data_IF_009640313856
#
_entry.id   IF_009640313856
#
_cell.length_a   1.000
_cell.length_b   1.000
_cell.length_c   1.000
_cell.angle_alpha   90.00
_cell.angle_beta   90.00
_cell.angle_gamma   90.00
#
_symmetry.space_group_name_H-M   'P 1'
#
loop_
_entity.id
_entity.type
_entity.pdbx_description
1 polymer ?
#
# COMPACT_ATOMS: atom_id res chain seq x y z
N UNK A 1 -1.98 33.25 -1.32
CA UNK A 1 -1.32 33.11 0.19
C UNK A 1 -0.92 31.88 -0.17
N UNK A 2 0.55 31.78 0.40
CA UNK A 2 1.62 30.63 0.39
C UNK A 2 1.63 29.87 1.73
N UNK A 3 1.19 28.70 1.51
CA UNK A 3 1.32 27.67 2.71
C UNK A 3 2.71 27.55 2.96
N UNK A 4 2.73 27.58 4.37
CA UNK A 4 3.99 26.86 5.19
C UNK A 4 5.23 25.69 4.36
N UNK A 5 6.50 26.01 4.20
CA UNK A 5 7.54 25.30 3.74
C UNK A 5 7.60 23.98 5.30
N UNK A 6 7.50 22.92 5.12
CA UNK A 6 7.92 21.70 5.85
C UNK A 6 9.52 21.75 6.05
N UNK A 7 10.24 22.25 7.10
CA UNK A 7 11.46 21.57 7.34
C UNK A 7 11.65 20.77 8.05
N UNK A 8 12.60 19.30 7.97
CA UNK A 8 12.49 18.07 8.68
C UNK A 8 14.24 18.63 9.20
N UNK A 9 13.91 18.55 10.30
CA UNK A 9 15.25 18.86 11.39
C UNK A 9 15.36 18.20 12.52
N UNK A 10 16.09 17.42 12.63
CA UNK A 10 16.21 16.37 13.86
C UNK A 10 16.98 17.24 15.26
N UNK A 11 15.91 17.54 16.03
CA UNK A 11 16.83 18.19 17.30
C UNK A 11 15.37 17.56 18.40
N UNK A 12 16.41 17.36 19.96
CA UNK A 12 16.09 16.92 21.14
C UNK A 12 15.91 17.82 22.04
N UNK A 13 15.40 17.58 23.34
CA UNK A 13 15.27 17.87 24.87
C UNK A 13 13.64 18.65 25.32
N UNK A 14 12.73 18.00 25.54
CA UNK A 14 12.18 17.86 26.85
C UNK A 14 11.55 18.86 27.82
N UNK A 15 10.37 18.79 28.24
CA UNK A 15 10.17 19.17 29.80
C UNK A 15 8.35 18.56 29.94
N UNK A 16 7.97 17.95 30.60
CA UNK A 16 8.16 17.40 31.87
C UNK A 16 6.67 16.75 32.49
N UNK A 17 6.80 15.60 32.76
CA UNK A 17 5.17 14.91 33.23
C UNK A 17 5.61 13.54 33.35
N UNK A 18 5.75 12.82 34.75
CA UNK A 18 5.86 11.49 34.69
C UNK A 18 4.74 10.44 34.39
N UNK A 19 4.99 10.07 33.40
CA UNK A 19 4.36 8.42 32.82
C UNK A 19 5.10 7.59 33.37
N UNK A 20 4.27 6.42 34.11
CA UNK A 20 5.14 5.17 34.27
C UNK A 20 6.28 4.82 33.29
N UNK A 21 7.30 4.71 33.04
CA UNK A 21 8.18 4.72 32.33
C UNK A 21 8.57 2.94 31.73
N UNK A 22 7.67 2.91 30.54
CA UNK A 22 7.99 1.77 30.12
C UNK A 22 9.86 1.51 30.02
N UNK A 23 10.10 0.36 30.13
CA UNK A 23 11.62 0.62 30.18
C UNK A 23 12.37 0.51 28.85
N UNK A 24 11.59 0.34 28.43
CA UNK A 24 12.12 0.81 26.32
C UNK A 24 11.27 1.97 26.17
N UNK A 25 12.51 3.13 25.28
CA UNK A 25 11.77 3.61 24.39
C UNK A 25 10.80 3.09 23.12
N UNK A 26 9.39 3.46 23.23
CA UNK A 26 8.67 2.94 22.31
C UNK A 26 8.83 3.10 20.86
N UNK A 27 9.29 1.55 20.69
CA UNK A 27 9.62 1.36 19.38
C UNK A 27 8.78 1.95 17.91
N UNK A 28 9.33 2.48 17.27
CA UNK A 28 8.32 3.48 15.79
C UNK A 28 8.91 1.58 14.71
N UNK A 29 7.61 1.84 13.95
CA UNK A 29 7.91 0.74 12.71
C UNK A 29 7.55 1.46 11.46
N UNK A 30 8.16 1.45 10.39
CA UNK A 30 7.78 2.26 9.06
C UNK A 30 7.46 1.20 8.64
N UNK A 31 5.73 1.65 8.12
CA UNK A 31 5.26 0.85 7.03
C UNK A 31 4.81 1.23 5.52
N UNK A 32 5.04 0.84 4.83
CA UNK A 32 4.86 0.79 3.26
C UNK A 32 3.82 0.09 2.96
N UNK A 33 2.28 0.78 2.65
CA UNK A 33 1.00 -0.03 2.51
C UNK A 33 1.24 0.42 1.20
N UNK A 34 1.87 -0.33 0.40
CA UNK A 34 1.43 -0.27 -1.33
C UNK A 34 0.28 -1.15 -1.81
N UNK A 35 -0.58 -0.92 -2.80
CA UNK A 35 -1.58 -1.20 -3.53
C UNK A 35 -1.63 -2.76 -3.48
N UNK A 36 -0.41 -3.55 -4.15
CA UNK A 36 -0.36 -4.45 -4.48
C UNK A 36 0.47 -5.63 -2.78
N UNK A 37 1.60 -4.63 -2.85
CA UNK A 37 2.52 -4.95 -1.90
C UNK A 37 2.67 -4.12 -0.63
N UNK A 38 3.38 -4.97 0.43
CA UNK A 38 3.73 -4.00 1.51
C UNK A 38 5.03 -4.69 1.93
N UNK A 39 6.03 -3.04 2.52
CA UNK A 39 7.37 -3.77 3.34
C UNK A 39 7.02 -3.00 4.68
N UNK A 40 7.79 -3.67 5.54
CA UNK A 40 7.57 -2.83 7.17
C UNK A 40 9.14 -3.31 7.83
N UNK A 41 9.89 -1.95 7.58
CA UNK A 41 10.87 -1.32 8.44
C UNK A 41 11.21 -0.52 9.93
N UNK A 42 11.99 -0.76 10.50
CA UNK A 42 12.75 -0.91 11.25
C UNK A 42 14.32 -0.29 11.69
N UNK A 43 14.18 0.98 12.67
CA UNK A 43 15.55 1.72 12.63
C UNK A 43 15.81 0.94 13.81
N UNK A 44 17.21 0.74 13.97
CA UNK A 44 17.73 -0.38 14.91
C UNK A 44 18.59 0.37 15.51
N UNK A 45 18.75 1.82 15.58
CA UNK A 45 20.21 2.74 16.46
C UNK A 45 21.18 2.94 15.27
N UNK A 46 21.31 2.37 13.83
CA UNK A 46 22.80 2.80 13.23
C UNK A 46 22.00 2.18 11.49
N UNK A 47 20.92 1.61 11.24
CA UNK A 47 20.57 1.25 10.22
C UNK A 47 18.89 1.31 10.23
N UNK A 48 18.57 1.23 9.08
CA UNK A 48 17.41 0.53 8.29
C UNK A 48 17.30 -0.99 7.68
N UNK A 49 16.49 -1.62 8.85
CA UNK A 49 16.20 -3.24 8.60
C UNK A 49 15.07 -3.61 8.44
N UNK A 50 14.44 -4.16 7.14
CA UNK A 50 13.78 -4.57 6.68
C UNK A 50 12.67 -5.91 7.50
N UNK A 51 11.88 -6.02 8.06
CA UNK A 51 11.35 -6.69 8.53
C UNK A 51 11.12 -8.11 8.07
N UNK A 52 11.01 -9.41 7.85
CA UNK A 52 10.74 -10.52 7.21
C UNK A 52 9.47 -11.56 7.90
N UNK A 53 8.75 -11.88 7.13
CA UNK A 53 7.43 -12.84 7.07
C UNK A 53 8.18 -14.12 7.57
N UNK A 54 7.42 -15.11 8.28
CA UNK A 54 7.77 -16.62 8.60
C UNK A 54 8.40 -17.15 7.43
N UNK A 55 8.15 -16.76 5.96
CA UNK A 55 8.88 -17.19 4.44
C UNK A 55 10.18 -16.35 4.73
N UNK A 56 11.22 -15.10 5.32
CA UNK A 56 12.07 -14.81 5.28
C UNK A 56 11.80 -13.91 4.09
N UNK A 57 10.51 -13.48 3.69
CA UNK A 57 10.34 -12.70 2.21
C UNK A 57 10.34 -11.57 3.19
N UNK A 58 10.65 -10.12 2.19
CA UNK A 58 10.85 -8.88 2.86
C UNK A 58 9.49 -7.68 2.38
N UNK A 59 9.09 -8.29 1.00
CA UNK A 59 7.79 -7.80 0.40
C UNK A 59 6.70 -8.86 0.47
N UNK A 60 5.48 -8.30 1.18
CA UNK A 60 4.22 -9.13 2.13
C UNK A 60 3.29 -8.63 0.58
N UNK A 61 2.25 -9.18 0.44
CA UNK A 61 1.64 -8.97 -0.27
C UNK A 61 0.12 -8.44 0.09
N UNK A 62 -0.65 -7.26 -0.30
CA UNK A 62 -1.42 -6.34 0.28
C UNK A 62 -2.95 -7.37 -0.11
N UNK A 63 -3.22 -7.90 0.60
CA UNK A 63 -4.66 -8.61 0.19
C UNK A 63 -4.94 -9.35 1.96
N UNK A 64 -6.20 -9.46 2.15
CA UNK A 64 -7.02 -10.53 3.23
C UNK A 64 -7.35 -11.71 2.83
N UNK A 65 -7.49 -12.81 2.95
CA UNK A 65 -8.39 -13.80 2.41
C UNK A 65 -9.39 -14.05 3.99
N UNK A 66 -10.91 -15.03 3.29
CA UNK A 66 -11.84 -14.79 4.29
C UNK A 66 -11.97 -16.59 3.47
N UNK A 67 -11.31 -17.42 4.41
CA UNK A 67 -12.36 -18.55 4.33
C UNK A 67 -12.91 -19.22 5.29
N UNK A 68 -13.33 -18.84 6.33
CA UNK A 68 -13.89 -19.43 7.73
C UNK A 68 -14.79 -17.97 8.60
N UNK A 69 -14.88 -17.74 9.55
CA UNK A 69 -15.44 -17.33 10.58
C UNK A 69 -14.20 -15.94 10.74
N UNK A 70 -12.78 -16.39 10.42
CA UNK A 70 -11.70 -15.81 11.14
C UNK A 70 -10.63 -15.31 9.33
N UNK A 71 -10.98 -14.24 9.35
CA UNK A 71 -10.34 -13.30 8.51
C UNK A 71 -8.92 -13.21 8.27
N UNK A 72 -7.80 -14.01 7.43
CA UNK A 72 -6.56 -13.73 7.60
C UNK A 72 -5.90 -13.39 6.69
N UNK A 73 -5.05 -12.42 6.66
CA UNK A 73 -3.65 -11.29 5.86
C UNK A 73 -2.92 -12.09 5.29
N UNK A 74 -2.74 -11.89 4.27
CA UNK A 74 -1.31 -11.88 3.08
C UNK A 74 -0.02 -12.22 3.86
N UNK A 75 0.32 -11.86 5.22
CA UNK A 75 1.45 -11.93 5.49
C UNK A 75 1.60 -12.93 6.24
N UNK A 76 0.46 -13.76 6.95
CA UNK A 76 1.06 -15.07 7.37
C UNK A 76 0.31 -16.25 6.89
N UNK A 77 -0.49 -16.48 5.83
CA UNK A 77 -0.67 -17.28 4.52
C UNK A 77 -0.61 -16.79 3.02
N UNK A 78 0.32 -17.99 2.48
CA UNK A 78 0.25 -17.22 1.05
C UNK A 78 -0.99 -18.18 0.70
N UNK A 79 -1.10 -17.88 -0.49
CA UNK A 79 -2.14 -18.58 -1.21
C UNK A 79 -1.12 -19.65 -2.34
N UNK A 80 -1.12 -20.84 -1.88
CA UNK A 80 -0.51 -22.07 -2.89
C UNK A 80 -1.01 -21.88 -3.58
N UNK A 81 -1.84 -21.58 -4.82
CA UNK A 81 -2.38 -21.26 -5.98
C UNK A 81 -2.97 -19.94 -6.19
N UNK A 82 -2.28 -19.43 -7.50
CA UNK A 82 -3.60 -18.32 -8.10
C UNK A 82 -5.02 -18.35 -7.99
N UNK A 83 -5.17 -19.96 -8.06
CA UNK A 83 -7.15 -20.31 -7.62
C UNK A 83 -7.38 -19.94 -6.72
N UNK A 84 -7.13 -19.71 -5.53
CA UNK A 84 -7.35 -18.78 -4.36
C UNK A 84 -7.55 -17.99 -4.50
N UNK A 85 -6.99 -16.58 -5.40
CA UNK A 85 -7.24 -15.31 -5.50
C UNK A 85 -8.79 -15.32 -6.84
N UNK A 86 -9.17 -16.28 -7.60
CA UNK A 86 -10.40 -16.53 -8.49
C UNK A 86 -11.29 -16.74 -7.42
N UNK A 87 -11.36 -17.43 -6.23
CA UNK A 87 -12.16 -18.04 -5.22
C UNK A 87 -13.26 -16.37 -4.73
N UNK A 88 -13.04 -15.42 -4.96
CA UNK A 88 -14.19 -14.62 -4.37
C UNK A 88 -13.84 -13.87 -3.01
N UNK A 89 -12.62 -14.79 -2.51
CA UNK A 89 -12.43 -14.74 -0.94
C UNK A 89 -11.52 -13.58 -0.50
N UNK A 90 -10.94 -13.44 -1.33
CA UNK A 90 -9.53 -12.65 -1.07
C UNK A 90 -9.75 -11.06 -1.94
N UNK A 91 -9.45 -10.35 -0.56
CA UNK A 91 -9.71 -9.22 -1.00
C UNK A 91 -8.43 -8.25 -1.18
N UNK A 92 -8.21 -7.64 -2.30
CA UNK A 92 -6.96 -6.85 -2.22
C UNK A 92 -7.15 -5.71 -2.78
N UNK A 93 -6.21 -4.50 -2.93
CA UNK A 93 -6.35 -3.20 -3.27
C UNK A 93 -7.17 -2.26 -2.35
N UNK A 94 -7.05 -2.63 -1.38
CA UNK A 94 -7.57 -1.81 0.07
C UNK A 94 -7.21 -0.23 -0.42
N UNK A 95 -5.89 -0.14 -0.69
CA UNK A 95 -5.29 1.00 -0.63
C UNK A 95 -5.74 2.30 -1.49
N UNK A 96 -6.74 1.64 -2.97
CA UNK A 96 -7.41 2.43 -3.55
C UNK A 96 -8.79 2.68 -2.96
N UNK A 97 -9.53 1.89 -2.56
CA UNK A 97 -10.89 1.67 -1.92
C UNK A 97 -11.05 2.61 -0.88
N UNK A 98 -9.98 2.67 0.06
CA UNK A 98 -10.34 3.38 1.10
C UNK A 98 -10.37 4.95 1.15
N UNK A 99 -11.54 5.36 2.19
CA UNK A 99 -12.14 6.65 2.04
C UNK A 99 -12.14 7.34 0.73
N UNK A 100 -12.64 6.47 -0.44
CA UNK A 100 -13.49 6.94 -1.58
C UNK A 100 -15.25 6.88 -0.80
N UNK A 101 -15.78 7.85 -1.61
CA UNK A 101 -16.98 7.49 -2.60
C UNK A 101 -17.60 6.66 -3.71
N UNK A 102 -18.38 6.23 -3.16
CA UNK A 102 -19.38 5.31 -4.73
C UNK A 102 -18.91 5.46 -6.19
N UNK A 103 -19.44 7.33 -6.42
CA UNK A 103 -19.26 7.84 -7.37
C UNK A 103 -17.53 7.97 -8.16
N UNK A 104 -16.74 7.70 -7.50
CA UNK A 104 -15.26 7.73 -7.55
C UNK A 104 -15.33 6.96 -8.49
N UNK A 105 -14.19 7.60 -9.61
CA UNK A 105 -14.07 6.63 -10.75
C UNK A 105 -12.87 5.79 -10.71
N UNK A 106 -12.42 6.16 -9.18
CA UNK A 106 -11.32 4.59 -9.17
C UNK A 106 -12.40 3.14 -8.04
N UNK A 107 -12.93 3.59 -7.45
CA UNK A 107 -14.12 2.85 -7.29
C UNK A 107 -15.29 2.09 -7.90
N UNK A 108 -15.41 3.11 -9.28
CA UNK A 108 -16.37 2.49 -10.56
C UNK A 108 -15.14 1.41 -11.56
N UNK A 109 -13.98 1.75 -11.52
CA UNK A 109 -13.12 0.87 -12.23
C UNK A 109 -12.67 -0.43 -11.47
N UNK A 110 -12.84 -0.21 -10.32
CA UNK A 110 -12.21 -1.22 -8.99
C UNK A 110 -13.44 -2.49 -9.19
N UNK A 111 -14.56 -2.14 -9.64
CA UNK A 111 -15.64 -3.30 -10.23
C UNK A 111 -15.47 -4.32 -10.82
N UNK A 112 -14.42 -4.35 -11.60
CA UNK A 112 -13.38 -5.08 -12.44
C UNK A 112 -12.59 -6.58 -11.24
N UNK A 113 -12.54 -5.69 -9.86
CA UNK A 113 -11.97 -6.51 -9.10
C UNK A 113 -12.62 -8.01 -8.74
N UNK A 114 -12.26 -9.33 -8.46
CA UNK A 114 -12.40 -10.61 -8.46
C UNK A 114 -13.23 -10.61 -6.79
N UNK A 115 -14.08 -9.59 -6.63
CA UNK A 115 -14.77 -9.61 -5.28
C UNK A 115 -15.73 -8.65 -5.79
N UNK A 116 -16.79 -8.79 -4.84
CA UNK A 116 -17.78 -7.83 -5.03
C UNK A 116 -17.83 -6.04 -4.49
N UNK A 117 -17.55 -5.20 -5.57
CA UNK A 117 -17.92 -4.05 -4.97
C UNK A 117 -18.98 -3.29 -4.97
N UNK A 118 -20.05 -3.33 -3.69
CA UNK A 118 -21.17 -2.29 -3.92
C UNK A 118 -21.19 -1.30 -3.72
N UNK A 119 -21.79 -0.59 -4.83
CA UNK A 119 -21.90 0.83 -4.81
C UNK A 119 -23.57 1.02 -4.94
N UNK A 120 -23.76 2.46 -4.85
CA UNK A 120 -25.24 2.70 -5.43
C UNK A 120 -25.48 4.17 -5.84
N UNK A 121 -23.59 4.26 -6.05
CA UNK A 121 -24.04 5.21 -7.17
C UNK A 121 -24.50 6.80 -7.07
N UNK A 122 -24.52 7.09 -5.36
CA UNK A 122 -25.38 8.15 -4.53
C UNK A 122 -24.20 9.28 -4.24
N UNK A 123 -22.80 8.66 -3.60
CA UNK A 123 -21.71 9.54 -2.88
C UNK A 123 -21.66 9.28 -1.67
N UNK A 124 -21.46 7.84 -1.74
CA UNK A 124 -21.97 7.40 -0.13
C UNK A 124 -20.43 6.51 -0.07
N UNK A 125 -20.31 5.60 1.05
CA UNK A 125 -19.35 5.06 1.22
C UNK A 125 -19.50 3.43 0.53
N UNK A 126 -18.52 3.04 -0.51
CA UNK A 126 -19.00 1.45 -0.52
C UNK A 126 -18.72 0.61 -0.07
N UNK A 127 -19.52 -0.74 -0.17
CA UNK A 127 -19.44 -1.47 0.56
C UNK A 127 -18.38 -2.88 -0.03
N UNK A 128 -17.27 -3.65 0.65
CA UNK A 128 -16.83 -4.60 -0.16
C UNK A 128 -17.69 -6.32 0.25
N UNK A 129 -17.77 -7.25 -0.64
CA UNK A 129 -17.98 -8.42 0.14
C UNK A 129 -16.78 -9.73 -0.16
N UNK A 130 -16.59 -10.12 0.75
CA UNK A 130 -16.26 -11.68 0.06
C UNK A 130 -16.48 -12.93 -0.36
N UNK A 131 -16.53 -13.65 -1.06
CA UNK A 131 -17.39 -15.18 -0.71
C UNK A 131 -16.86 -15.98 -0.28
N UNK A 132 -17.29 -16.53 1.09
CA UNK A 132 -17.27 -17.48 2.39
C UNK A 132 -18.47 -18.64 2.18
N UNK A 133 -18.02 -19.38 1.89
CA UNK A 133 -18.58 -20.62 2.07
C UNK A 133 -20.13 -20.63 0.70
N UNK A 134 -20.11 -19.76 -0.20
CA UNK A 134 -21.03 -19.55 -1.48
C UNK A 134 -21.70 -18.27 -0.74
N UNK A 135 -21.39 -17.81 0.18
CA UNK A 135 -22.22 -16.95 0.76
C UNK A 135 -21.25 -15.32 0.85
N UNK A 136 -21.97 -14.29 0.21
CA UNK A 136 -21.16 -12.92 0.15
C UNK A 136 -21.27 -12.06 1.97
N UNK A 137 -20.23 -12.24 2.55
CA UNK A 137 -19.80 -11.85 3.63
C UNK A 137 -19.20 -10.07 3.32
N UNK A 138 -20.37 -8.92 3.82
CA UNK A 138 -19.77 -8.06 3.51
C UNK A 138 -18.44 -7.11 4.52
N UNK A 139 -17.82 -6.30 4.00
CA UNK A 139 -16.88 -5.55 5.31
C UNK A 139 -16.95 -4.49 4.45
N UNK A 140 -16.11 -3.39 5.07
CA UNK A 140 -15.78 -2.41 4.32
C UNK A 140 -14.15 -2.05 4.26
N UNK A 141 -13.11 -1.40 3.48
CA UNK A 141 -11.55 -1.29 3.04
C UNK A 141 -11.18 -1.34 4.22
N UNK A 142 -11.46 -0.40 5.08
CA UNK A 142 -11.35 -0.09 6.17
C UNK A 142 -10.74 -1.27 7.51
N UNK A 143 -11.53 -1.94 7.60
CA UNK A 143 -11.87 -3.41 8.23
C UNK A 143 -10.47 -4.39 7.76
N UNK A 144 -10.64 -4.22 6.16
CA UNK A 144 -9.79 -4.59 5.98
C UNK A 144 -8.33 -4.73 6.15
N UNK A 145 -8.07 -3.30 5.94
CA UNK A 145 -7.04 -3.01 5.95
C UNK A 145 -6.53 -2.85 7.57
N UNK A 146 -7.55 -2.74 8.56
CA UNK A 146 -7.21 -3.35 10.28
C UNK A 146 -6.77 -4.68 9.83
N UNK A 147 -7.19 -5.42 9.51
CA UNK A 147 -6.67 -6.96 9.42
C UNK A 147 -5.90 -7.11 9.00
N UNK A 148 -5.09 -6.51 7.89
CA UNK A 148 -4.18 -6.86 7.36
C UNK A 148 -2.81 -6.37 8.62
N UNK A 149 -3.26 -4.98 8.69
CA UNK A 149 -2.09 -4.01 9.69
C UNK A 149 -1.84 -5.11 11.26
N UNK A 150 -2.80 -5.57 11.48
CA UNK A 150 -2.29 -6.42 12.94
C UNK A 150 -1.79 -7.81 12.10
N UNK A 151 -1.73 -8.32 11.22
CA UNK A 151 -0.71 -9.24 10.72
C UNK A 151 0.75 -8.55 10.36
N UNK A 152 0.59 -7.69 10.13
CA UNK A 152 2.42 -6.89 10.10
C UNK A 152 2.68 -6.56 11.87
N UNK A 153 1.78 -5.86 12.57
CA UNK A 153 2.32 -5.80 13.79
C UNK A 153 2.69 -6.87 14.45
N UNK A 154 1.93 -8.03 14.10
CA UNK A 154 2.20 -9.52 15.02
C UNK A 154 3.73 -10.15 14.71
N UNK A 155 3.50 -10.11 13.37
CA UNK A 155 5.16 -10.04 12.26
C UNK A 155 6.22 -9.57 13.07
N UNK A 156 5.87 -8.11 13.01
CA UNK A 156 7.06 -7.42 13.93
C UNK A 156 7.12 -7.59 15.07
N UNK A 157 5.99 -7.88 15.88
CA UNK A 157 6.23 -8.10 17.34
C UNK A 157 7.17 -9.57 17.10
N UNK A 158 6.74 -10.35 16.74
CA UNK A 158 7.54 -11.64 17.03
C UNK A 158 8.91 -11.55 16.66
N UNK A 159 8.95 -10.66 15.67
CA UNK A 159 10.95 -10.82 14.93
C UNK A 159 11.24 -9.67 16.10
N UNK A 160 11.09 -8.72 16.60
CA UNK A 160 11.54 -8.28 17.53
C UNK A 160 11.53 -8.24 19.08
N UNK A 161 10.49 -9.43 19.35
CA UNK A 161 10.52 -9.68 20.71
C UNK A 161 10.09 -8.53 21.76
N UNK A 162 8.84 -7.75 20.99
CA UNK A 162 8.30 -6.76 22.09
C UNK A 162 7.16 -6.31 21.54
N UNK A 163 5.99 -5.19 21.99
CA UNK A 163 5.12 -4.87 21.68
C UNK A 163 5.59 -3.96 20.89
N UNK A 164 4.67 -3.80 19.79
CA UNK A 164 4.71 -2.88 18.83
C UNK A 164 2.93 -1.72 18.64
N UNK A 165 3.37 -0.59 19.03
CA UNK A 165 2.28 0.48 19.05
C UNK A 165 2.52 1.52 17.92
N UNK A 166 3.69 2.08 17.91
CA UNK A 166 3.99 3.33 17.22
C UNK A 166 4.17 3.06 15.57
N UNK A 167 3.61 3.68 14.60
CA UNK A 167 4.07 3.70 13.33
C UNK A 167 4.58 4.73 12.36
N UNK A 168 5.16 4.94 11.42
CA UNK A 168 4.90 5.75 10.44
C UNK A 168 4.67 5.15 9.17
N UNK A 169 3.76 5.57 8.39
CA UNK A 169 2.86 5.16 7.09
C UNK A 169 3.19 5.79 6.06
N UNK A 170 3.90 5.31 5.05
CA UNK A 170 3.75 5.87 3.42
C UNK A 170 2.54 6.19 2.89
N UNK A 171 2.46 7.26 2.66
CA UNK A 171 0.57 7.32 1.73
C UNK A 171 1.08 8.24 0.43
N UNK A 172 0.14 8.24 -0.54
CA UNK A 172 0.31 8.89 -2.27
C UNK A 172 -0.02 10.18 -1.86
N UNK A 173 0.75 11.18 -2.56
CA UNK A 173 0.26 12.36 -2.23
C UNK A 173 -0.56 12.75 -2.28
N UNK A 174 -1.63 12.32 -3.27
CA UNK A 174 -3.01 12.60 -3.97
C UNK A 174 -4.09 11.90 -3.05
N UNK A 175 -3.75 11.35 -1.71
CA UNK A 175 -4.39 11.08 -0.91
C UNK A 175 -5.41 12.16 -0.35
N UNK A 176 -6.68 12.33 -0.06
CA UNK A 176 -7.78 13.48 0.48
C UNK A 176 -7.38 13.06 1.89
N UNK A 177 -7.87 14.23 2.37
CA UNK A 177 -8.05 14.37 4.40
C UNK A 177 -8.88 13.44 4.93
N UNK A 178 -9.92 12.59 4.45
CA UNK A 178 -10.79 11.84 4.51
C UNK A 178 -10.01 10.45 4.16
N UNK A 179 -9.43 9.88 3.32
CA UNK A 179 -8.73 8.73 2.86
C UNK A 179 -7.63 8.75 4.46
N UNK A 180 -7.19 9.90 4.38
CA UNK A 180 -5.84 9.89 5.76
C UNK A 180 -6.37 9.73 7.05
N UNK A 181 -8.09 10.14 7.46
CA UNK A 181 -8.32 9.73 8.59
C UNK A 181 -9.22 8.01 8.31
N UNK A 182 -9.24 7.79 7.71
CA UNK A 182 -9.72 6.34 7.44
C UNK A 182 -8.45 5.12 7.19
N UNK A 183 -7.87 5.78 6.93
CA UNK A 183 -5.98 4.85 7.32
C UNK A 183 -5.75 5.33 9.23
N UNK A 184 -6.24 6.35 9.58
CA UNK A 184 -5.36 6.17 10.90
C UNK A 184 -6.67 5.58 11.45
N UNK A 185 -7.66 5.05 11.34
CA UNK A 185 -9.19 4.60 11.69
C UNK A 185 -8.55 3.24 11.53
N UNK A 186 -8.47 2.63 10.95
CA UNK A 186 -7.98 1.29 10.41
C UNK A 186 -6.98 0.96 11.16
N UNK A 187 -5.44 1.99 11.43
CA UNK A 187 -4.31 1.73 11.97
C UNK A 187 -4.77 1.84 13.54
N UNK A 188 -5.97 2.10 14.48
CA UNK A 188 -6.49 2.34 15.53
C UNK A 188 -7.36 1.20 15.87
N UNK A 189 -7.94 0.78 14.73
CA UNK A 189 -8.37 -1.14 15.02
C UNK A 189 -8.10 -2.05 15.01
N UNK A 190 -6.48 -1.92 14.60
CA UNK A 190 -5.11 -2.51 14.79
C UNK A 190 -4.60 -2.45 16.20
N UNK A 191 -4.79 -1.99 16.88
CA UNK A 191 -4.21 -1.26 17.94
C UNK A 191 -2.90 -0.43 17.85
N UNK A 192 -2.74 0.08 16.65
CA UNK A 192 -1.39 1.04 16.28
C UNK A 192 -1.51 2.62 16.12
N UNK A 193 -0.68 3.17 16.98
CA UNK A 193 -0.89 4.68 16.77
C UNK A 193 0.22 5.18 16.05
N UNK A 194 -0.53 6.13 14.81
CA UNK A 194 0.24 6.75 13.76
C UNK A 194 1.13 8.24 14.15
N UNK A 195 2.49 8.15 14.48
CA UNK A 195 2.91 8.67 14.58
C UNK A 195 2.77 9.87 13.55
N UNK A 196 3.19 9.31 12.20
CA UNK A 196 3.03 10.50 11.08
C UNK A 196 2.79 9.20 9.77
N UNK A 197 1.78 10.33 9.18
CA UNK A 197 1.60 9.99 7.63
C UNK A 197 2.61 10.34 6.47
N UNK A 198 3.51 9.71 6.23
CA UNK A 198 4.36 10.34 5.57
C UNK A 198 4.54 10.18 3.56
N UNK A 199 4.16 11.41 3.12
CA UNK A 199 3.85 11.14 1.43
C UNK A 199 5.44 10.43 1.02
N UNK A 200 4.96 9.49 -0.18
CA UNK A 200 5.82 8.26 -0.50
C UNK A 200 7.41 8.91 -0.95
N UNK A 201 6.92 9.40 -1.85
CA UNK A 201 8.51 10.55 -2.36
C UNK A 201 9.14 11.30 -1.34
N UNK A 202 8.64 11.44 -0.41
CA UNK A 202 9.02 12.19 0.75
C UNK A 202 10.43 11.12 1.66
N UNK A 203 9.66 9.87 1.74
CA UNK A 203 10.38 8.81 2.50
C UNK A 203 11.52 8.38 1.58
N UNK A 204 11.18 8.65 -0.06
CA UNK A 204 12.58 8.34 -0.87
C UNK A 204 13.51 9.62 -0.77
N UNK A 205 13.16 10.57 -0.53
CA UNK A 205 13.82 11.73 -0.26
C UNK A 205 15.10 11.45 0.81
N UNK A 206 14.37 11.46 1.97
CA UNK A 206 14.71 10.89 3.18
C UNK A 206 15.73 9.86 2.97
N UNK A 207 15.74 8.85 2.05
CA UNK A 207 16.61 7.49 1.85
C UNK A 207 17.95 8.46 1.28
N UNK A 208 17.29 8.94 0.10
CA UNK A 208 18.59 9.65 -0.61
C UNK A 208 19.50 10.72 0.18
N UNK A 209 19.08 11.45 1.07
CA UNK A 209 19.40 12.51 1.78
C UNK A 209 20.08 11.54 2.90
N UNK A 210 19.99 10.58 3.42
CA UNK A 210 20.77 9.65 4.32
C UNK A 210 21.98 9.42 3.84
N UNK A 211 21.73 8.77 2.23
CA UNK A 211 23.03 8.21 1.34
C UNK A 211 23.85 9.14 1.17
N UNK A 212 23.85 10.50 0.54
CA UNK A 212 24.34 11.60 0.58
C UNK A 212 25.48 12.00 1.59
N UNK A 213 24.65 11.77 2.75
CA UNK A 213 25.33 11.99 4.04
C UNK A 213 26.81 11.10 4.60
N UNK A 214 26.39 10.05 3.47
CA UNK A 214 27.15 8.86 4.00
C UNK A 214 27.71 8.91 3.27
N UNK A 215 28.39 9.30 1.75
CA UNK A 215 28.88 9.74 0.58
C UNK A 215 30.39 10.70 1.03
N UNK A 216 29.56 11.66 2.13
CA UNK A 216 29.87 13.13 2.42
C UNK A 216 31.48 12.57 3.18
N UNK A 217 30.81 12.01 4.11
CA UNK A 217 31.99 11.33 5.16
C UNK A 217 33.22 10.77 4.77
N UNK A 218 33.42 10.34 3.24
CA UNK A 218 34.46 9.89 2.46
C UNK A 218 35.21 11.14 1.60
N UNK A 219 34.32 12.26 1.78
CA UNK A 219 34.96 13.13 0.44
C UNK A 219 34.93 14.82 1.30
N UNK A 220 35.70 15.04 1.83
CA UNK A 220 35.82 16.63 2.62
C UNK A 220 35.85 17.47 1.26
N UNK A 221 33.97 17.94 1.29
CA UNK A 221 33.99 18.99 0.32
C UNK A 221 32.37 19.20 0.56
N UNK A 222 31.68 21.05 1.16
CA UNK A 222 30.71 21.42 1.52
C UNK A 222 29.82 20.50 -0.32
N UNK A 223 29.32 19.92 0.64
CA UNK A 223 28.05 19.56 -0.67
C UNK A 223 27.57 20.56 -1.45
N UNK A 224 27.46 19.99 -2.56
CA UNK A 224 26.52 21.16 -3.84
C UNK A 224 25.61 20.93 -3.82
N UNK A 225 24.19 22.14 -3.82
CA UNK A 225 23.10 21.42 -3.41
C UNK A 225 22.86 20.56 -5.05
N UNK A 226 22.03 19.76 -4.60
CA UNK A 226 21.97 18.48 -6.26
C UNK A 226 19.87 18.59 -5.90
N UNK A 227 19.64 18.95 -7.49
CA UNK A 227 18.15 19.15 -7.42
C UNK A 227 18.38 17.13 -7.75
N UNK A 228 16.79 16.75 -7.28
CA UNK A 228 16.56 15.86 -7.57
C UNK A 228 15.10 15.23 -8.45
N UNK A 229 14.28 14.76 -9.53
CA UNK A 229 12.98 14.56 -9.57
C UNK A 229 13.21 13.29 -9.13
N UNK A 230 12.23 12.73 -8.20
CA UNK A 230 11.76 11.48 -7.70
C UNK A 230 10.35 11.18 -8.41
N UNK A 231 10.26 10.13 -9.02
CA UNK A 231 9.61 9.58 -9.65
C UNK A 231 8.77 8.16 -8.89
N UNK A 232 8.01 8.35 -8.71
CA UNK A 232 7.53 6.93 -7.88
C UNK A 232 5.89 6.22 -8.52
N UNK A 233 6.16 5.41 -9.37
CA UNK A 233 4.76 5.05 -9.87
C UNK A 233 4.86 3.11 -9.47
N UNK A 234 3.39 3.18 -8.29
CA UNK A 234 3.39 2.22 -8.06
C UNK A 234 2.25 1.26 -8.81
N UNK A 235 1.38 0.21 -8.09
CA UNK A 235 0.29 -0.28 -9.08
C UNK A 235 -0.66 0.59 -8.62
N UNK A 236 -1.00 1.35 -8.18
CA UNK A 236 -2.08 2.18 -7.57
C UNK A 236 -2.20 3.53 -7.54
N UNK A 237 -1.13 4.48 -7.70
CA UNK A 237 -0.76 5.90 -7.63
C UNK A 237 0.60 5.72 -8.29
N UNK A 238 1.14 7.49 -8.91
CA UNK A 238 1.89 7.64 -9.45
C UNK A 238 1.97 8.84 -8.92
N UNK A 239 2.91 9.10 -7.92
CA UNK A 239 3.69 10.18 -7.57
C UNK A 239 4.79 10.85 -7.55
N UNK A 240 5.19 12.13 -7.96
CA UNK A 240 6.19 12.98 -8.48
C UNK A 240 6.77 14.07 -7.59
N UNK A 241 7.90 13.80 -6.81
CA UNK A 241 8.19 15.32 -6.00
C UNK A 241 9.91 15.88 -6.63
N UNK A 242 9.94 17.08 -6.66
CA UNK A 242 11.14 17.62 -6.56
C UNK A 242 11.46 17.92 -5.57
N UNK A 243 13.38 17.70 -5.37
CA UNK A 243 13.98 17.67 -4.21
C UNK A 243 15.26 18.42 -4.10
N UNK A 244 15.71 19.47 -3.09
CA UNK A 244 17.00 20.07 -3.34
C UNK A 244 17.48 19.37 -1.64
N UNK A 245 18.46 18.49 -2.24
CA UNK A 245 19.18 18.09 -1.19
C UNK A 245 20.89 18.82 -0.84
N UNK A 246 20.73 19.15 0.21
CA UNK A 246 22.20 19.48 0.68
C UNK A 246 22.69 19.46 2.18
N UNK A 247 23.83 18.51 2.40
CA UNK A 247 24.45 18.20 3.26
C UNK A 247 23.50 17.20 4.39
N UNK A 248 22.90 16.49 3.65
CA UNK A 248 22.10 15.12 3.72
C UNK A 248 20.85 15.82 4.48
N UNK A 249 20.39 16.84 4.36
CA UNK A 249 19.21 17.46 4.47
C UNK A 249 18.67 17.72 3.00
N UNK A 250 17.62 17.19 2.52
CA UNK A 250 16.34 17.03 1.43
C UNK A 250 15.47 18.05 2.16
N UNK A 251 15.32 19.01 0.92
CA UNK A 251 13.49 19.98 1.13
C UNK A 251 13.21 19.48 -0.37
N UNK A 252 11.58 19.22 0.24
CA UNK A 252 10.63 18.97 -0.90
C UNK A 252 10.26 20.26 -1.46
N UNK A 253 10.89 20.41 -2.99
CA UNK A 253 10.21 21.98 -3.30
C UNK A 253 9.31 21.86 -4.45
N UNK A 254 8.71 20.77 -4.88
CA UNK A 254 7.51 20.27 -5.64
C UNK A 254 6.82 19.01 -5.56
N UNK A 255 5.71 18.80 -5.62
CA UNK A 255 5.25 17.76 -5.05
C UNK A 255 3.78 17.46 -6.23
N UNK A 256 3.40 16.13 -6.74
CA UNK A 256 2.72 16.26 -7.56
C UNK A 256 2.13 14.62 -7.49
N UNK A 257 0.94 14.13 -7.77
CA UNK A 257 0.40 13.00 -7.44
C UNK A 257 -0.75 12.51 -8.13
N UNK A 258 -1.22 11.45 -8.59
CA UNK A 258 -2.26 10.98 -9.44
C UNK A 258 -2.58 9.47 -9.43
N UNK A 259 -3.57 9.34 -8.93
CA UNK A 259 -3.79 7.75 -8.53
C UNK A 259 -4.16 7.11 -9.77
N UNK A 260 -3.04 6.36 -10.70
CA UNK A 260 -3.12 5.96 -11.65
C UNK A 260 -1.54 5.28 -11.52
N UNK A 261 -1.88 3.55 -11.94
CA UNK A 261 -0.69 2.73 -12.06
C UNK A 261 -0.65 1.88 -12.69
N UNK A 262 0.12 0.55 -12.41
CA UNK A 262 0.04 -0.48 -12.98
C UNK A 262 -1.40 -0.50 -12.94
N UNK A 263 -2.10 -1.05 -11.71
CA UNK A 263 -3.97 -1.30 -11.86
C UNK A 263 -4.34 -1.10 -13.37
N UNK A 264 -5.05 0.21 -14.41
CA UNK A 264 -5.26 0.84 -14.74
C UNK A 264 -4.57 0.56 -15.96
N UNK A 265 -3.51 -0.23 -16.39
CA UNK A 265 -2.71 -0.61 -17.50
C UNK A 265 -3.10 -1.79 -17.14
N UNK A 266 -3.31 -2.75 -16.08
CA UNK A 266 -3.54 -3.99 -16.71
C UNK A 266 -5.12 -3.85 -16.80
N UNK A 267 -6.00 -3.28 -16.50
CA UNK A 267 -7.38 -2.93 -16.47
C UNK A 267 -7.41 -2.65 -18.17
N UNK A 268 -6.70 -1.80 -18.57
CA UNK A 268 -6.28 -1.58 -20.01
C UNK A 268 -6.41 -2.85 -20.96
N UNK A 269 -5.44 -3.26 -20.47
CA UNK A 269 -5.12 -4.75 -21.57
C UNK A 269 -5.98 -5.57 -20.95
N UNK A 270 -6.58 -5.66 -19.93
CA UNK A 270 -7.89 -6.77 -19.86
C UNK A 270 -9.22 -6.59 -21.00
N UNK A 271 -9.04 -5.18 -21.08
CA UNK A 271 -10.16 -4.70 -21.95
C UNK A 271 -9.81 -5.08 -23.26
N UNK A 272 -8.67 -4.40 -23.88
CA UNK A 272 -8.02 -4.73 -24.93
C UNK A 272 -8.21 -6.43 -25.26
N UNK A 273 -7.41 -7.53 -24.69
CA UNK A 273 -7.94 -8.97 -24.47
C UNK A 273 -9.33 -9.82 -25.00
N UNK A 274 -10.10 -8.71 -24.32
CA UNK A 274 -11.51 -9.33 -24.23
C UNK A 274 -12.47 -7.97 -24.85
N UNK A 275 -12.43 -7.33 -26.01
CA UNK A 275 -13.28 -6.08 -26.26
C UNK A 275 -15.14 -6.63 -25.51
N UNK A 276 -15.96 -7.16 -25.71
CA UNK A 276 -16.59 -7.81 -25.02
C UNK A 276 -16.82 -7.72 -23.53
N UNK A 277 -15.41 -7.64 -22.80
CA UNK A 277 -15.35 -7.33 -21.23
C UNK A 277 -16.43 -7.29 -20.21
N UNK A 278 -17.19 -5.75 -20.63
CA UNK A 278 -18.50 -5.06 -19.71
C UNK A 278 -19.60 -6.34 -19.81
N UNK A 279 -19.80 -6.82 -20.98
CA UNK A 279 -21.03 -7.57 -21.01
C UNK A 279 -20.95 -8.80 -20.32
N UNK A 280 -19.61 -9.73 -20.56
CA UNK A 280 -19.11 -10.94 -20.33
C UNK A 280 -19.29 -10.93 -18.28
N UNK A 281 -19.04 -9.82 -17.78
CA UNK A 281 -18.85 -9.99 -16.12
C UNK A 281 -19.87 -8.72 -15.55
N UNK A 282 -20.95 -8.60 -16.62
CA UNK A 282 -21.92 -7.80 -16.02
C UNK A 282 -23.11 -8.27 -14.67
N UNK A 283 -23.25 -9.78 -15.15
CA UNK A 283 -23.99 -10.29 -14.15
C UNK A 283 -23.63 -10.59 -12.41
N UNK A 284 -22.02 -10.43 -12.52
CA UNK A 284 -20.87 -10.97 -11.24
C UNK A 284 -21.50 -11.76 -10.15
N UNK A 285 -22.11 -13.17 -10.92
CA UNK A 285 -22.29 -14.22 -10.33
C UNK A 285 -20.93 -14.84 -10.17
N UNK A 286 -20.72 -16.04 -9.52
CA UNK A 286 -19.62 -16.63 -9.04
C UNK A 286 -18.52 -16.79 -10.19
N UNK A 287 -19.28 -17.52 -10.95
CA UNK A 287 -18.56 -18.21 -12.42
C UNK A 287 -17.30 -16.75 -13.28
N UNK A 288 -18.18 -16.10 -13.28
CA UNK A 288 -17.91 -14.48 -13.92
C UNK A 288 -16.69 -13.88 -12.97
N UNK A 289 -16.97 -14.03 -11.27
CA UNK A 289 -15.95 -13.45 -10.61
C UNK A 289 -14.70 -14.44 -10.75
N UNK A 290 -14.66 -15.57 -10.69
CA UNK A 290 -13.51 -16.53 -11.59
C UNK A 290 -12.89 -16.24 -12.01
N UNK A 291 -13.75 -16.56 -13.83
CA UNK A 291 -13.08 -16.14 -15.31
C UNK A 291 -12.42 -14.66 -15.07
N UNK A 292 -12.97 -13.88 -14.08
CA UNK A 292 -12.05 -12.65 -14.15
C UNK A 292 -11.00 -12.62 -13.41
N UNK A 293 -10.99 -13.07 -12.42
CA UNK A 293 -9.68 -13.40 -11.60
C UNK A 293 -8.52 -14.17 -12.50
N UNK A 294 -8.83 -15.31 -13.64
CA UNK A 294 -8.02 -15.70 -14.40
C UNK A 294 -7.11 -15.05 -15.36
N UNK A 295 -8.28 -14.08 -15.89
CA UNK A 295 -8.02 -13.30 -17.00
C UNK A 295 -7.04 -12.34 -16.84
N UNK A 296 -7.04 -11.73 -15.29
CA UNK A 296 -6.27 -10.81 -14.58
C UNK A 296 -5.02 -11.15 -14.08
N UNK A 297 -5.13 -12.32 -13.95
CA UNK A 297 -3.78 -12.79 -12.91
C UNK A 297 -3.04 -12.95 -14.46
N UNK A 298 -3.83 -13.53 -15.60
CA UNK A 298 -2.46 -14.01 -17.06
C UNK A 298 -2.26 -12.96 -17.47
N UNK A 299 -3.09 -11.76 -17.59
CA UNK A 299 -2.86 -10.33 -17.93
C UNK A 299 -1.86 -9.57 -17.33
N UNK A 300 -1.50 -9.72 -15.68
CA UNK A 300 -1.25 -9.53 -14.90
C UNK A 300 0.39 -9.66 -15.32
N UNK A 301 0.52 -11.03 -15.42
CA UNK A 301 2.00 -12.02 -15.70
C UNK A 301 2.73 -11.14 -17.02
N UNK A 302 1.40 -11.27 -18.13
CA UNK A 302 1.83 -10.57 -19.72
C UNK A 302 2.60 -9.43 -19.54
N UNK A 303 2.18 -8.64 -18.77
CA UNK A 303 2.93 -7.18 -18.63
C UNK A 303 4.14 -7.38 -17.82
N UNK A 304 4.65 -8.21 -17.01
CA UNK A 304 5.69 -7.97 -16.49
C UNK A 304 6.23 -8.44 -17.26
N UNK A 305 6.03 -9.78 -18.02
CA UNK A 305 6.83 -10.35 -18.57
C UNK A 305 7.26 -9.57 -20.03
N UNK A 306 5.90 -8.48 -20.61
CA UNK A 306 6.68 -7.44 -21.74
C UNK A 306 7.60 -6.23 -21.36
N UNK A 307 7.77 -6.53 -19.99
CA UNK A 307 8.99 -5.67 -19.30
C UNK A 307 9.89 -5.68 -19.75
N UNK A 308 10.10 -7.05 -20.52
CA UNK A 308 11.76 -7.83 -20.85
C UNK A 308 11.52 -8.45 -22.18
N UNK A 309 10.54 -8.84 -22.46
CA UNK A 309 9.99 -9.31 -23.74
C UNK A 309 8.79 -9.05 -24.58
N UNK A 310 9.35 -8.69 -25.97
CA UNK A 310 8.84 -8.21 -27.30
C UNK A 310 7.47 -8.19 -27.36
N UNK A 311 7.12 -9.79 -27.21
CA UNK A 311 5.65 -10.05 -27.18
C UNK A 311 5.42 -11.71 -26.36
N UNK A 312 4.29 -11.45 -25.85
CA UNK A 312 3.73 -12.75 -24.91
C UNK A 312 2.53 -13.81 -25.40
N UNK A 313 2.60 -14.45 -25.29
CA UNK A 313 1.52 -15.28 -25.54
C UNK A 313 0.49 -15.52 -24.47
N UNK A 314 -1.00 -15.43 -24.51
CA UNK A 314 -1.87 -15.62 -23.58
C UNK A 314 -2.77 -16.62 -23.92
N UNK A 315 -2.78 -17.46 -22.92
CA UNK A 315 -3.64 -18.48 -23.19
C UNK A 315 -4.65 -19.03 -21.54
N UNK A 316 -5.89 -18.98 -21.86
CA UNK A 316 -6.72 -18.68 -20.57
C UNK A 316 -7.99 -19.39 -21.11
N UNK A 317 -8.71 -19.92 -20.55
CA UNK A 317 -10.13 -20.34 -20.26
C UNK A 317 -11.08 -19.55 -19.55
N UNK A 318 -11.81 -19.17 -20.26
CA UNK A 318 -12.89 -17.57 -19.76
C UNK A 318 -14.43 -18.61 -19.02
#
# INVERSE_FOLDING_TARGET
>A
MAEPAYTVASDSETTGEEKSSSAFPEIAIGIDIGTSQCSVAVWNGSQVELLKNTRNQKLMRSYVTFKDDIPSGGVSYQLSHEHEMLSGAVIFNMKRLIGRVDTDPVVHSSKSLPFLVQTLDIGVRPFIAALVNNVWRSTTPEEVLAIFLVELRVMAESQLKRPIRNVVLSIPVSFSRFQLTRIERACAMAGLHVLRLMPEPTAVALLYAQQQQQMIHDNMGSGSEKIALIFNMGAGYCDAAVTATAGGVSQIKALAGIATGGEDFLQNMMRHLLPNFDNLFSSRGINEIKSMGLLRVATQDAIHKLSFEESVQIDVDL
#
